data_IF_040704082895
#
_entry.id   IF_040704082895
#
_cell.length_a   1.000
_cell.length_b   1.000
_cell.length_c   1.000
_cell.angle_alpha   90.00
_cell.angle_beta   90.00
_cell.angle_gamma   90.00
#
_symmetry.space_group_name_H-M   'P 1'
#
loop_
_entity.id
_entity.type
_entity.pdbx_description
1 polymer ?
#
# COMPACT_ATOMS: atom_id res chain seq x y z
N UNK A 1 -23.06 40.00 -15.21
CA UNK A 1 -23.83 39.92 -14.38
C UNK A 1 -25.08 39.96 -14.40
N UNK A 2 -26.08 38.86 -14.51
CA UNK A 2 -28.00 39.37 -15.00
C UNK A 2 -27.85 38.83 -13.26
N UNK A 3 -28.56 39.51 -12.16
CA UNK A 3 -28.47 38.54 -10.98
C UNK A 3 -29.74 37.66 -10.86
N UNK A 4 -30.29 37.33 -11.94
CA UNK A 4 -31.64 36.83 -11.65
C UNK A 4 -30.55 34.93 -12.60
N UNK A 5 -29.74 35.01 -13.12
CA UNK A 5 -29.47 33.88 -13.55
C UNK A 5 -28.48 32.93 -12.25
N UNK A 6 -27.78 33.89 -12.03
CA UNK A 6 -27.44 33.41 -10.26
C UNK A 6 -28.05 32.47 -9.40
N UNK A 7 -29.21 33.47 -9.06
CA UNK A 7 -30.00 33.21 -8.36
C UNK A 7 -31.17 31.90 -8.45
N UNK A 8 -31.20 31.78 -10.00
CA UNK A 8 -31.96 30.89 -10.17
C UNK A 8 -31.05 29.32 -10.52
N UNK A 9 -29.70 29.30 -10.21
CA UNK A 9 -28.73 28.13 -10.00
C UNK A 9 -28.30 28.15 -8.37
N UNK A 10 -28.43 28.98 -7.45
CA UNK A 10 -28.69 28.69 -6.28
C UNK A 10 -29.95 28.04 -5.72
N UNK A 11 -31.37 28.20 -6.40
CA UNK A 11 -32.08 27.64 -5.90
C UNK A 11 -32.40 26.16 -6.05
N UNK A 12 -31.46 25.42 -6.66
CA UNK A 12 -30.93 23.77 -6.99
C UNK A 12 -29.88 23.70 -5.75
N UNK A 13 -30.01 22.70 -4.76
CA UNK A 13 -29.34 22.53 -3.63
C UNK A 13 -27.98 22.11 -4.44
N UNK A 14 -28.11 20.77 -5.90
CA UNK A 14 -27.14 20.11 -6.68
C UNK A 14 -26.12 21.20 -7.53
N UNK A 15 -26.82 22.29 -8.12
CA UNK A 15 -26.08 22.83 -8.80
C UNK A 15 -25.66 24.07 -8.12
N UNK A 16 -25.76 24.80 -7.20
CA UNK A 16 -25.27 25.35 -6.20
C UNK A 16 -23.47 24.69 -5.12
N UNK A 17 -24.34 23.33 -5.11
CA UNK A 17 -22.84 22.84 -4.44
C UNK A 17 -21.64 22.66 -6.00
N UNK A 18 -22.20 22.63 -6.73
CA UNK A 18 -21.02 22.46 -7.85
C UNK A 18 -20.91 23.66 -8.35
N UNK A 19 -21.20 24.41 -8.53
CA UNK A 19 -20.96 26.47 -8.34
C UNK A 19 -19.16 26.25 -7.05
N UNK A 20 -20.31 25.85 -6.23
CA UNK A 20 -18.83 26.20 -5.07
C UNK A 20 -17.45 24.90 -5.13
N UNK A 21 -17.73 24.19 -5.75
CA UNK A 21 -16.40 23.05 -6.13
C UNK A 21 -15.80 24.31 -7.35
N UNK A 22 -16.99 24.81 -8.70
CA UNK A 22 -15.87 25.75 -9.53
C UNK A 22 -14.97 26.52 -8.78
N UNK A 23 -15.85 27.18 -8.41
CA UNK A 23 -15.14 28.29 -7.43
C UNK A 23 -13.63 27.84 -6.63
N UNK A 24 -13.94 26.83 -5.54
CA UNK A 24 -12.71 26.43 -5.00
C UNK A 24 -11.57 25.73 -5.74
N UNK A 25 -12.45 25.27 -7.32
CA UNK A 25 -11.28 24.92 -8.25
C UNK A 25 -10.66 26.01 -8.75
N UNK A 26 -11.16 27.07 -8.81
CA UNK A 26 -10.88 28.76 -9.69
C UNK A 26 -9.76 28.84 -8.79
N UNK A 27 -10.32 29.15 -7.38
CA UNK A 27 -9.30 29.62 -6.58
C UNK A 27 -8.05 29.00 -6.59
N UNK A 28 -8.01 27.59 -6.07
CA UNK A 28 -6.62 26.81 -6.01
C UNK A 28 -6.21 26.62 -6.86
N UNK A 29 -6.36 26.98 -8.03
CA UNK A 29 -5.28 27.49 -9.27
C UNK A 29 -5.15 28.26 -10.03
N UNK A 30 -4.95 28.66 -10.94
CA UNK A 30 -4.21 30.05 -11.70
C UNK A 30 -5.95 30.86 -12.53
N UNK A 31 -7.20 30.72 -12.00
CA UNK A 31 -7.83 31.28 -11.96
C UNK A 31 -8.99 30.33 -12.97
N UNK A 32 -8.04 29.37 -13.64
CA UNK A 32 -9.09 28.75 -14.71
C UNK A 32 -9.39 27.37 -14.42
N UNK A 33 -11.06 26.82 -14.81
CA UNK A 33 -11.70 25.79 -15.03
C UNK A 33 -11.68 24.72 -15.87
N UNK A 34 -11.17 23.63 -16.02
CA UNK A 34 -11.69 22.68 -17.05
C UNK A 34 -12.73 21.63 -17.29
N UNK A 35 -13.39 20.95 -17.98
CA UNK A 35 -13.90 20.09 -17.50
C UNK A 35 -13.35 18.85 -16.76
N UNK A 36 -12.13 18.63 -17.24
CA UNK A 36 -11.35 17.76 -16.83
C UNK A 36 -11.09 17.82 -15.03
N UNK A 37 -11.04 18.97 -14.73
CA UNK A 37 -11.00 19.31 -13.55
C UNK A 37 -11.99 19.27 -12.26
N UNK A 38 -12.47 19.33 -12.63
CA UNK A 38 -14.59 19.11 -11.93
C UNK A 38 -15.46 17.97 -12.34
N UNK A 39 -14.88 17.34 -13.90
CA UNK A 39 -15.57 15.91 -13.51
C UNK A 39 -15.66 15.18 -13.00
N UNK A 40 -15.00 14.90 -11.86
CA UNK A 40 -14.93 13.70 -11.05
C UNK A 40 -16.10 13.82 -9.63
N UNK A 41 -16.45 15.32 -9.33
CA UNK A 41 -17.15 15.90 -8.36
C UNK A 41 -18.20 16.78 -9.00
N UNK A 42 -18.47 17.16 -10.08
CA UNK A 42 -19.84 17.82 -10.33
C UNK A 42 -19.96 16.97 -12.09
N UNK A 43 -21.89 16.88 -11.77
CA UNK A 43 -22.33 15.59 -12.58
C UNK A 43 -21.94 16.64 -14.10
N UNK A 44 -22.07 16.18 -15.38
CA UNK A 44 -21.89 16.49 -16.35
C UNK A 44 -23.06 17.38 -17.00
N UNK A 45 -24.59 17.08 -16.86
CA UNK A 45 -25.77 17.86 -16.70
C UNK A 45 -25.62 19.36 -15.96
N UNK A 46 -25.18 19.10 -14.90
CA UNK A 46 -25.15 20.43 -14.11
C UNK A 46 -24.23 21.34 -14.32
N UNK A 47 -22.94 20.73 -14.96
CA UNK A 47 -21.59 21.25 -15.69
C UNK A 47 -22.18 22.27 -16.99
N UNK A 48 -22.96 21.17 -17.65
CA UNK A 48 -23.30 22.01 -19.05
C UNK A 48 -24.70 23.19 -18.55
N UNK A 49 -25.48 23.02 -17.57
CA UNK A 49 -26.22 24.29 -17.27
C UNK A 49 -25.29 25.59 -16.76
N UNK A 50 -24.16 25.36 -15.67
CA UNK A 50 -23.61 26.48 -15.27
C UNK A 50 -22.11 27.17 -17.01
N UNK A 51 -21.81 26.23 -17.82
CA UNK A 51 -21.48 26.79 -18.63
C UNK A 51 -22.49 27.41 -19.91
N UNK A 52 -23.42 27.15 -19.80
CA UNK A 52 -25.36 27.94 -20.35
C UNK A 52 -25.31 29.25 -19.87
N UNK A 53 -25.40 29.39 -18.59
CA UNK A 53 -25.19 30.86 -17.41
C UNK A 53 -24.54 32.10 -17.83
N UNK A 54 -23.78 32.13 -18.40
CA UNK A 54 -22.82 32.88 -18.58
C UNK A 54 -22.42 33.47 -17.70
N UNK A 55 -21.79 32.70 -16.30
CA UNK A 55 -21.05 32.64 -14.94
C UNK A 55 -19.84 32.43 -15.53
N UNK A 56 -19.06 31.38 -16.63
CA UNK A 56 -17.78 31.06 -17.46
C UNK A 56 -17.78 32.13 -18.59
N UNK A 57 -16.56 32.84 -18.10
CA UNK A 57 -15.89 32.97 -19.56
C UNK A 57 -14.91 31.96 -20.30
N UNK A 58 -15.12 31.95 -21.18
CA UNK A 58 -14.43 31.10 -22.09
C UNK A 58 -13.12 31.52 -22.53
N UNK A 59 -12.39 31.06 -22.07
CA UNK A 59 -10.62 32.09 -22.52
C UNK A 59 -10.01 30.73 -23.34
N UNK A 60 -9.74 30.47 -24.02
CA UNK A 60 -9.32 29.36 -25.08
C UNK A 60 -9.69 28.23 -25.06
N UNK A 61 -9.17 26.66 -24.23
CA UNK A 61 -9.80 25.84 -24.17
C UNK A 61 -9.93 25.63 -22.48
N UNK A 62 -10.27 26.91 -21.88
CA UNK A 62 -10.77 26.65 -20.15
C UNK A 62 -11.47 27.76 -20.05
N UNK A 63 -12.42 27.59 -19.27
CA UNK A 63 -13.83 28.73 -18.19
C UNK A 63 -13.05 29.79 -16.93
N UNK A 64 -13.12 31.06 -17.03
CA UNK A 64 -12.69 32.03 -16.11
C UNK A 64 -13.94 31.78 -15.28
N UNK A 65 -14.01 32.56 -13.94
CA UNK A 65 -15.53 33.04 -13.82
C UNK A 65 -15.36 34.39 -13.26
N UNK A 66 -16.85 34.72 -14.09
CA UNK A 66 -17.01 36.63 -14.57
C UNK A 66 -16.48 37.55 -13.42
N UNK A 67 -17.33 37.00 -12.07
CA UNK A 67 -17.36 37.45 -10.90
C UNK A 67 -17.08 36.37 -9.36
N UNK A 68 -15.55 36.31 -9.41
CA UNK A 68 -15.41 35.35 -8.29
C UNK A 68 -15.99 35.73 -6.78
N UNK A 69 -15.91 37.22 -6.48
CA UNK A 69 -15.96 37.76 -5.07
C UNK A 69 -17.89 37.51 -5.44
N UNK A 70 -18.47 38.18 -6.17
CA UNK A 70 -19.58 38.14 -6.30
C UNK A 70 -20.73 36.78 -6.00
N UNK A 71 -20.13 35.76 -6.17
CA UNK A 71 -20.27 34.22 -6.38
C UNK A 71 -19.75 33.84 -5.21
N UNK A 72 -18.77 33.87 -4.58
CA UNK A 72 -18.86 33.78 -2.59
C UNK A 72 -19.85 34.28 -1.72
N UNK A 73 -19.94 35.35 -2.44
CA UNK A 73 -21.21 36.02 -1.50
C UNK A 73 -22.29 35.70 -1.79
N UNK A 74 -22.76 35.14 -2.76
CA UNK A 74 -23.95 34.77 -2.72
C UNK A 74 -24.47 33.60 -2.84
N UNK A 75 -23.28 32.13 -2.44
CA UNK A 75 -22.78 31.07 -1.84
C UNK A 75 -23.19 31.20 -0.73
N UNK A 76 -22.72 32.39 0.36
CA UNK A 76 -22.39 32.23 1.81
C UNK A 76 -24.02 32.81 2.05
N UNK A 77 -24.32 33.63 1.16
CA UNK A 77 -26.23 34.06 1.91
C UNK A 77 -26.91 32.86 1.10
N UNK A 78 -26.88 31.95 0.32
CA UNK A 78 -27.85 30.79 -0.06
C UNK A 78 -27.52 29.26 1.45
N UNK A 79 -26.40 29.66 2.16
CA UNK A 79 -25.83 28.97 3.76
C UNK A 79 -24.97 27.92 2.87
N UNK A 80 -23.98 27.82 2.06
CA UNK A 80 -23.17 27.30 1.16
C UNK A 80 -21.74 27.76 1.51
N UNK A 81 -21.21 27.77 2.73
CA UNK A 81 -19.89 28.02 3.18
C UNK A 81 -18.64 28.23 2.22
N UNK A 82 -18.13 28.85 1.08
CA UNK A 82 -17.15 28.12 0.65
C UNK A 82 -15.50 28.06 1.15
N UNK A 83 -15.33 28.79 2.33
CA UNK A 83 -14.49 28.53 3.47
C UNK A 83 -14.75 27.68 4.44
N UNK A 84 -15.75 26.56 4.11
CA UNK A 84 -15.91 26.20 5.34
C UNK A 84 -15.62 24.33 4.01
N UNK A 85 -14.34 23.91 4.77
CA UNK A 85 -13.39 22.40 4.23
C UNK A 85 -14.52 21.84 3.30
N UNK A 86 -14.96 22.11 2.13
CA UNK A 86 -15.41 21.41 0.88
C UNK A 86 -14.30 20.69 0.99
N UNK A 87 -14.61 19.01 1.45
CA UNK A 87 -14.20 18.29 1.34
C UNK A 87 -13.79 17.46 -0.07
N UNK A 88 -12.61 18.35 -0.34
CA UNK A 88 -11.52 17.81 -1.44
C UNK A 88 -11.52 16.48 -0.58
N UNK A 89 -11.73 15.56 -1.35
CA UNK A 89 -11.41 13.96 -1.38
C UNK A 89 -9.51 14.27 -1.30
N UNK A 90 -9.04 14.60 -0.13
CA UNK A 90 -8.06 14.56 0.45
C UNK A 90 -7.84 13.01 -0.04
N UNK A 91 -6.76 13.00 -1.02
CA UNK A 91 -6.65 11.67 -1.79
C UNK A 91 -6.39 10.68 -0.07
N UNK A 92 -7.68 9.76 0.07
CA UNK A 92 -7.50 9.47 1.71
C UNK A 92 -6.12 9.14 2.21
N UNK A 93 -5.59 9.95 3.36
CA UNK A 93 -5.07 9.61 4.01
C UNK A 93 -4.80 8.47 5.06
N UNK A 94 -4.07 7.48 4.30
CA UNK A 94 -4.05 5.80 4.13
C UNK A 94 -4.79 5.11 5.71
N UNK A 95 -5.84 4.51 5.95
CA UNK A 95 -6.26 4.36 7.04
C UNK A 95 -5.06 3.65 7.94
N UNK A 96 -4.42 4.75 9.24
CA UNK A 96 -3.66 4.43 10.13
C UNK A 96 -4.10 2.59 10.53
N UNK A 97 -2.40 2.41 11.03
CA UNK A 97 -2.82 1.01 11.14
C UNK A 97 -4.06 0.65 11.95
N UNK A 98 -4.39 -0.52 11.83
CA UNK A 98 -5.71 -1.10 12.87
C UNK A 98 -5.26 -1.34 13.93
N UNK A 99 -6.03 -1.91 15.24
CA UNK A 99 -5.35 -2.35 16.64
C UNK A 99 -5.06 -3.86 16.22
N UNK A 100 -5.40 -4.49 15.45
CA UNK A 100 -4.89 -5.76 15.00
C UNK A 100 -3.51 -5.47 14.55
N UNK A 101 -3.34 -4.91 13.59
CA UNK A 101 -1.46 -4.82 13.07
C UNK A 101 -0.77 -4.19 13.89
N UNK A 102 -1.08 -3.58 15.00
CA UNK A 102 -0.97 -2.67 15.82
C UNK A 102 0.01 -3.90 16.89
N UNK A 103 -1.13 -4.46 17.13
CA UNK A 103 -0.61 -5.73 18.11
C UNK A 103 -0.03 -7.45 17.04
N UNK A 104 0.11 -7.41 15.81
CA UNK A 104 1.10 -8.01 15.25
C UNK A 104 1.94 -7.44 14.79
N UNK A 105 2.30 -6.33 14.75
CA UNK A 105 4.04 -5.38 14.71
C UNK A 105 4.65 -5.66 16.18
N UNK A 106 3.66 -5.46 16.94
CA UNK A 106 4.45 -5.78 18.54
C UNK A 106 4.67 -6.90 18.69
N UNK A 107 3.94 -7.71 18.81
CA UNK A 107 4.00 -9.15 18.58
C UNK A 107 4.86 -9.89 18.01
N UNK A 108 5.20 -9.63 16.72
CA UNK A 108 6.78 -9.85 15.72
C UNK A 108 7.61 -9.52 16.40
N UNK A 109 7.97 -8.11 16.87
CA UNK A 109 9.00 -7.47 17.49
C UNK A 109 9.70 -8.31 18.90
N UNK A 110 8.59 -8.17 19.70
CA UNK A 110 8.51 -9.25 20.75
C UNK A 110 9.33 -10.63 20.15
N UNK A 111 8.44 -11.09 19.96
CA UNK A 111 9.34 -12.54 18.95
C UNK A 111 10.57 -12.21 18.40
N UNK A 112 11.14 -11.38 17.59
CA UNK A 112 12.17 -10.95 16.99
C UNK A 112 13.09 -10.70 18.32
N UNK A 113 13.09 -10.02 18.73
CA UNK A 113 14.40 -9.44 20.26
C UNK A 113 13.67 -10.33 21.27
N UNK A 114 12.66 -11.60 21.65
CA UNK A 114 12.49 -12.38 22.32
C UNK A 114 13.24 -13.88 22.39
N UNK A 115 13.94 -14.11 21.39
CA UNK A 115 14.67 -15.40 21.10
C UNK A 115 15.93 -15.23 21.58
N UNK A 116 16.27 -13.97 22.17
CA UNK A 116 17.69 -14.01 22.81
C UNK A 116 17.10 -14.50 24.35
N UNK A 117 16.00 -14.36 24.68
CA UNK A 117 15.24 -14.92 26.12
C UNK A 117 14.98 -16.32 26.06
N UNK A 118 15.63 -17.22 26.69
CA UNK A 118 15.52 -18.35 26.96
C UNK A 118 14.14 -19.07 27.02
N UNK A 119 13.66 -18.34 28.24
CA UNK A 119 12.43 -18.37 28.26
C UNK A 119 11.31 -17.98 27.52
N UNK A 120 11.67 -16.75 26.61
CA UNK A 120 10.69 -16.87 25.61
C UNK A 120 10.66 -17.48 24.49
N UNK A 121 11.99 -17.92 24.14
CA UNK A 121 12.13 -18.95 23.08
C UNK A 121 11.69 -20.59 23.50
N UNK A 122 11.92 -21.02 24.23
CA UNK A 122 11.00 -22.32 25.39
C UNK A 122 9.55 -22.23 25.50
N UNK A 123 8.35 -21.00 25.34
CA UNK A 123 7.15 -20.82 25.30
C UNK A 123 7.02 -20.98 23.75
N UNK A 124 7.88 -20.40 23.15
CA UNK A 124 7.33 -20.31 21.87
C UNK A 124 7.41 -21.35 20.85
N UNK A 125 8.54 -22.63 21.66
CA UNK A 125 8.89 -23.55 21.11
C UNK A 125 8.05 -24.86 21.15
N UNK A 126 7.41 -24.36 22.52
CA UNK A 126 6.29 -25.97 23.11
C UNK A 126 5.37 -25.55 22.68
N UNK A 127 4.30 -24.12 22.49
CA UNK A 127 3.20 -24.05 21.75
C UNK A 127 3.58 -24.49 20.07
N UNK A 128 4.73 -24.19 19.76
CA UNK A 128 4.61 -24.92 18.16
C UNK A 128 5.37 -26.77 18.19
N UNK A 129 5.59 -26.93 19.44
CA UNK A 129 5.54 -28.33 19.25
C UNK A 129 4.55 -29.13 19.40
N UNK A 130 3.14 -28.26 20.57
CA UNK A 130 2.13 -28.94 20.28
C UNK A 130 1.13 -29.68 18.99
N UNK A 131 1.24 -28.60 18.23
CA UNK A 131 0.87 -27.82 16.91
C UNK A 131 1.76 -29.21 15.86
N UNK A 132 2.99 -28.97 15.52
CA UNK A 132 4.28 -29.18 14.50
C UNK A 132 4.45 -30.52 15.25
N UNK A 133 4.68 -31.11 16.17
CA UNK A 133 5.12 -32.32 16.90
C UNK A 133 4.58 -33.31 16.45
N UNK A 134 3.35 -33.85 16.61
CA UNK A 134 2.44 -35.11 15.83
C UNK A 134 3.08 -34.78 14.57
N UNK A 135 3.19 -34.12 13.41
CA UNK A 135 3.28 -33.84 12.24
C UNK A 135 4.78 -34.56 12.16
N UNK A 136 6.00 -33.95 13.16
CA UNK A 136 7.37 -34.13 13.01
C UNK A 136 7.69 -35.76 13.00
N UNK A 137 6.27 -36.58 14.02
CA UNK A 137 7.24 -37.73 14.59
C UNK A 137 6.24 -38.73 12.87
N UNK A 138 5.38 -38.31 11.97
CA UNK A 138 4.41 -38.44 11.09
C UNK A 138 5.50 -38.60 9.48
N UNK A 139 6.06 -37.53 9.48
CA UNK A 139 6.68 -37.43 8.26
C UNK A 139 8.25 -37.09 8.28
N UNK A 140 9.02 -37.87 7.42
CA UNK A 140 10.43 -37.31 7.34
C UNK A 140 11.17 -35.64 7.33
N UNK A 141 12.00 -35.56 8.25
CA UNK A 141 12.39 -34.29 8.31
C UNK A 141 12.34 -33.05 7.44
N UNK A 142 12.82 -33.52 6.01
CA UNK A 142 13.10 -32.73 4.78
C UNK A 142 11.83 -32.32 4.33
N UNK A 143 11.12 -33.48 4.61
CA UNK A 143 9.64 -33.30 3.77
C UNK A 143 8.75 -32.36 4.63
N UNK A 144 8.52 -32.50 6.25
CA UNK A 144 8.27 -31.32 6.96
C UNK A 144 8.69 -30.20 6.83
N UNK A 145 10.10 -29.85 6.33
CA UNK A 145 10.91 -28.57 6.16
C UNK A 145 10.23 -28.06 4.71
N UNK A 146 10.12 -28.60 3.94
CA UNK A 146 9.32 -28.88 2.23
C UNK A 146 7.75 -27.88 3.06
N UNK A 147 7.17 -28.31 3.74
CA UNK A 147 5.49 -28.36 3.97
C UNK A 147 5.56 -27.11 4.77
N UNK A 148 5.80 -26.94 5.59
CA UNK A 148 6.63 -25.32 6.38
C UNK A 148 6.73 -24.63 5.84
N UNK A 149 7.65 -24.60 4.55
CA UNK A 149 8.57 -23.31 3.99
C UNK A 149 6.92 -23.10 2.83
N UNK A 150 6.08 -24.13 2.43
CA UNK A 150 5.29 -24.17 1.53
C UNK A 150 4.33 -23.27 2.50
N UNK A 151 3.88 -23.96 3.22
CA UNK A 151 2.80 -23.08 4.08
C UNK A 151 2.94 -21.70 4.27
N UNK A 152 4.40 -21.23 4.94
CA UNK A 152 4.51 -19.97 5.19
C UNK A 152 4.41 -19.25 4.08
N UNK A 153 4.81 -19.12 2.94
CA UNK A 153 5.14 -19.09 1.30
C UNK A 153 3.34 -18.51 1.07
N UNK A 154 2.81 -19.50 1.10
CA UNK A 154 1.01 -19.36 0.89
C UNK A 154 0.65 -18.16 1.91
N UNK A 155 0.71 -18.16 3.04
CA UNK A 155 0.56 -17.63 4.04
C UNK A 155 0.81 -16.07 3.61
N UNK A 156 1.92 -16.08 3.45
CA UNK A 156 3.16 -14.32 2.83
C UNK A 156 2.42 -13.96 2.10
N UNK A 157 2.17 -15.24 0.49
CA UNK A 157 0.95 -14.16 -0.26
C UNK A 157 -0.21 -13.93 0.10
N UNK A 158 -1.01 -14.37 0.89
CA UNK A 158 -2.06 -14.03 1.11
C UNK A 158 -2.03 -12.32 1.95
N UNK A 159 -1.20 -12.07 2.68
CA UNK A 159 -0.84 -11.54 4.08
C UNK A 159 -0.40 -10.20 2.48
N UNK A 160 0.19 -10.41 1.46
CA UNK A 160 0.67 -9.28 0.37
C UNK A 160 -0.46 -9.72 -0.30
N UNK A 161 -1.08 -10.12 -0.74
CA UNK A 161 -2.70 -9.72 -1.46
C UNK A 161 -3.26 -9.10 -0.97
N UNK A 162 -3.48 -9.16 0.26
CA UNK A 162 -4.77 -9.06 1.44
C UNK A 162 -4.26 -7.68 2.01
N UNK A 163 -3.20 -7.08 2.12
CA UNK A 163 -2.37 -5.45 2.66
C UNK A 163 -1.86 -4.84 2.02
N UNK A 164 -1.18 -5.20 0.56
CA UNK A 164 -0.92 -4.42 -0.86
C UNK A 164 -2.12 -3.91 -1.58
N UNK A 165 -2.42 -2.57 -1.65
CA UNK A 165 -3.01 -2.24 -2.86
C UNK A 165 -2.48 -2.02 -3.78
N UNK A 166 -2.51 -2.27 -4.97
CA UNK A 166 -1.28 -1.99 -5.85
C UNK A 166 -1.71 -1.19 -6.84
N UNK A 167 -2.82 -0.65 -6.18
CA UNK A 167 -3.46 0.72 -7.80
C UNK A 167 -2.70 2.12 -6.90
N UNK A 168 -3.41 2.33 -5.76
CA UNK A 168 -3.17 3.15 -4.95
C UNK A 168 -1.17 3.63 -5.08
N UNK A 169 -0.23 2.40 -4.59
CA UNK A 169 0.79 2.74 -5.44
C UNK A 169 1.20 3.07 -6.48
N UNK A 170 0.15 2.72 -7.53
CA UNK A 170 0.72 3.11 -9.12
C UNK A 170 0.45 4.51 -9.16
N UNK A 171 -1.01 4.89 -8.74
CA UNK A 171 -1.29 6.27 -8.60
C UNK A 171 -0.31 7.30 -7.79
N UNK A 172 0.47 6.94 -6.26
CA UNK A 172 1.10 7.74 -6.40
C UNK A 172 2.40 7.59 -7.28
N UNK A 173 3.11 6.65 -7.44
CA UNK A 173 3.97 6.73 -8.46
C UNK A 173 3.64 7.57 -9.52
N UNK A 174 2.90 7.73 -9.77
CA UNK A 174 2.59 8.39 -11.20
C UNK A 174 2.42 9.79 -11.39
N UNK A 175 1.91 9.68 -9.93
CA UNK A 175 1.84 11.90 -9.20
C UNK A 175 3.40 12.26 -9.03
N UNK A 176 4.55 11.67 -8.25
CA UNK A 176 5.30 11.50 -8.00
C UNK A 176 6.44 11.51 -9.27
N UNK A 177 6.20 11.01 -10.75
CA UNK A 177 6.61 11.33 -11.85
C UNK A 177 6.42 12.35 -12.28
N UNK A 178 5.11 12.61 -12.71
CA UNK A 178 4.49 13.84 -13.13
C UNK A 178 5.12 15.66 -12.00
N UNK A 179 4.67 15.00 -11.35
CA UNK A 179 5.28 16.61 -10.65
C UNK A 179 6.97 16.48 -10.69
N UNK A 180 7.55 15.75 -10.73
CA UNK A 180 9.07 15.59 -10.82
C UNK A 180 9.33 16.12 -12.15
N UNK A 181 8.51 15.53 -13.56
CA UNK A 181 8.79 15.78 -14.41
C UNK A 181 8.27 17.35 -14.86
N UNK A 182 7.02 18.27 -14.33
CA UNK A 182 6.90 19.53 -13.96
C UNK A 182 7.85 20.24 -13.52
N UNK A 183 8.71 19.94 -12.49
CA UNK A 183 9.64 20.74 -11.67
C UNK A 183 10.84 20.91 -12.58
N UNK A 184 11.28 19.74 -13.15
CA UNK A 184 12.12 19.99 -14.28
C UNK A 184 11.96 21.10 -15.94
N UNK A 185 10.68 21.24 -15.87
CA UNK A 185 10.06 21.44 -16.81
C UNK A 185 10.30 23.62 -16.70
N UNK A 186 9.65 23.29 -15.28
CA UNK A 186 9.68 24.89 -14.30
C UNK A 186 11.17 25.49 -14.32
N UNK A 187 11.93 24.21 -13.80
CA UNK A 187 13.87 24.76 -13.68
C UNK A 187 14.22 25.43 -15.03
N UNK A 188 13.85 24.66 -15.96
CA UNK A 188 14.32 24.66 -17.80
C UNK A 188 13.60 25.90 -18.14
N UNK A 189 12.57 26.60 -17.24
CA UNK A 189 11.96 27.88 -18.08
C UNK A 189 12.31 28.86 -16.89
N UNK A 190 12.99 28.71 -16.24
CA UNK A 190 13.26 29.79 -14.95
C UNK A 190 12.01 30.53 -14.00
N UNK A 191 11.04 29.56 -13.97
CA UNK A 191 9.61 30.24 -13.54
C UNK A 191 9.98 30.00 -11.55
N UNK A 192 11.19 30.27 -11.11
CA UNK A 192 11.03 30.56 -9.65
C UNK A 192 9.64 30.08 -8.94
N UNK A 193 8.56 30.50 -9.12
CA UNK A 193 7.19 30.87 -8.50
C UNK A 193 6.52 29.37 -8.68
N UNK A 194 6.48 28.78 -10.33
CA UNK A 194 6.21 27.76 -10.42
C UNK A 194 6.97 26.69 -9.85
N UNK A 195 8.43 26.57 -9.85
CA UNK A 195 9.33 25.71 -8.99
C UNK A 195 8.77 25.36 -7.50
N UNK A 196 9.11 26.91 -6.80
CA UNK A 196 8.10 26.89 -5.51
C UNK A 196 7.30 26.19 -4.88
N UNK A 197 6.09 26.17 -6.05
CA UNK A 197 4.80 25.73 -5.51
C UNK A 197 4.88 24.00 -5.91
N UNK A 198 5.84 23.57 -6.77
CA UNK A 198 5.93 22.06 -7.43
C UNK A 198 6.94 21.66 -6.54
N UNK A 199 7.76 22.27 -5.54
CA UNK A 199 8.58 21.63 -4.58
C UNK A 199 7.99 21.44 -3.62
N UNK A 200 6.58 22.34 -3.05
CA UNK A 200 5.78 21.89 -1.98
C UNK A 200 4.79 20.73 -2.14
N UNK A 201 4.09 20.54 -3.44
CA UNK A 201 3.87 19.43 -3.83
C UNK A 201 4.35 18.05 -3.92
N UNK A 202 5.68 18.74 -3.87
CA UNK A 202 6.69 17.31 -3.88
C UNK A 202 6.66 16.91 -2.59
N UNK A 203 6.81 17.80 -1.84
CA UNK A 203 7.35 17.53 0.02
C UNK A 203 6.07 17.02 0.47
N UNK A 204 4.80 17.64 0.10
CA UNK A 204 3.52 17.16 0.29
C UNK A 204 3.35 15.49 -0.13
N UNK A 205 3.36 15.34 -1.81
CA UNK A 205 3.34 13.70 -1.72
C UNK A 205 4.35 12.87 -0.93
N UNK A 206 5.77 13.63 -0.68
CA UNK A 206 6.70 12.82 0.23
C UNK A 206 5.83 12.39 1.54
N UNK A 207 5.58 13.53 2.20
CA UNK A 207 4.57 13.38 3.40
C UNK A 207 3.63 12.46 3.68
N UNK A 208 2.68 12.09 2.09
CA UNK A 208 1.97 10.75 1.91
C UNK A 208 2.75 9.79 1.78
N UNK A 209 4.07 9.60 1.06
CA UNK A 209 4.81 8.45 1.20
C UNK A 209 4.92 7.86 2.63
N UNK A 210 4.67 8.49 3.94
CA UNK A 210 4.93 7.90 5.40
C UNK A 210 3.96 7.32 5.48
N UNK A 211 2.50 7.17 4.91
CA UNK A 211 1.80 6.28 4.73
C UNK A 211 1.83 5.29 4.06
N UNK A 212 2.79 5.46 2.59
CA UNK A 212 3.16 4.08 2.33
C UNK A 212 4.42 3.02 2.69
N UNK A 213 5.18 4.01 3.43
CA UNK A 213 6.13 3.08 4.74
C UNK A 213 5.29 2.45 5.39
N UNK A 214 4.22 2.70 6.54
CA UNK A 214 3.54 2.06 7.23
C UNK A 214 2.65 0.81 6.54
N UNK A 215 2.38 1.02 5.23
CA UNK A 215 1.82 -0.08 4.14
C UNK A 215 3.07 -0.75 4.01
N UNK A 216 4.05 -0.72 3.48
CA UNK A 216 5.20 -1.91 3.97
C UNK A 216 5.50 -2.30 4.23
N UNK A 217 5.54 -2.09 5.76
CA UNK A 217 5.67 -2.37 6.82
C UNK A 217 4.37 -3.55 7.69
N UNK A 218 3.31 -3.03 7.25
CA UNK A 218 1.90 -4.06 7.37
C UNK A 218 2.08 -5.61 7.43
N UNK A 219 2.56 -5.67 5.51
CA UNK A 219 2.99 -7.18 5.27
C UNK A 219 4.32 -7.51 6.26
N UNK A 220 5.07 -6.62 6.45
CA UNK A 220 6.54 -7.49 6.67
C UNK A 220 6.61 -7.89 8.21
N UNK A 221 4.94 -6.92 9.00
CA UNK A 221 5.13 -7.44 10.33
C UNK A 221 4.30 -8.46 10.51
N UNK A 222 3.38 -8.95 9.72
CA UNK A 222 2.48 -10.26 9.66
C UNK A 222 3.43 -10.89 8.88
N UNK A 223 4.18 -10.81 7.96
CA UNK A 223 4.89 -12.28 7.65
C UNK A 223 5.88 -12.65 8.70
N UNK A 224 6.62 -11.61 9.66
CA UNK A 224 7.44 -11.79 10.47
C UNK A 224 6.86 -12.83 11.81
N UNK A 225 5.35 -12.31 12.40
CA UNK A 225 4.66 -12.46 12.88
C UNK A 225 4.37 -14.45 13.11
N UNK A 226 4.27 -14.77 11.93
CA UNK A 226 4.24 -16.56 11.39
C UNK A 226 5.80 -16.80 10.92
N UNK A 227 6.56 -15.97 10.48
CA UNK A 227 7.71 -16.47 9.89
C UNK A 227 8.62 -17.10 11.11
N UNK A 228 8.98 -16.09 12.05
CA UNK A 228 9.38 -16.12 13.55
C UNK A 228 9.31 -17.29 14.01
N UNK A 229 7.75 -18.11 15.02
CA UNK A 229 8.04 -19.00 15.49
C UNK A 229 7.94 -20.34 14.65
N UNK A 230 7.91 -20.54 13.24
CA UNK A 230 8.25 -21.77 12.27
C UNK A 230 9.59 -21.49 12.58
N UNK A 231 10.43 -20.34 12.20
CA UNK A 231 12.08 -20.48 11.99
C UNK A 231 12.62 -21.43 12.95
N UNK A 232 12.08 -20.14 14.47
CA UNK A 232 12.44 -20.70 15.81
C UNK A 232 12.03 -22.63 15.99
N UNK A 233 10.57 -22.93 15.96
CA UNK A 233 10.77 -23.84 15.73
C UNK A 233 11.55 -25.18 15.13
N UNK A 234 11.58 -24.75 14.26
CA UNK A 234 12.74 -25.60 12.83
C UNK A 234 14.27 -25.39 13.77
N UNK A 235 14.69 -24.39 14.25
CA UNK A 235 16.15 -24.15 14.61
C UNK A 235 16.34 -25.18 16.07
N UNK A 236 15.28 -25.24 16.74
CA UNK A 236 15.13 -26.27 17.79
C UNK A 236 15.32 -27.74 17.40
N UNK A 237 14.23 -28.19 16.39
CA UNK A 237 13.56 -29.71 15.92
C UNK A 237 15.44 -29.94 15.06
N UNK A 238 15.96 -28.89 14.09
CA UNK A 238 17.25 -29.44 14.13
C UNK A 238 18.03 -30.28 15.29
N UNK A 239 18.22 -29.49 16.18
CA UNK A 239 19.10 -29.06 17.30
C UNK A 239 18.91 -30.70 18.37
N UNK A 240 17.99 -31.10 18.39
CA UNK A 240 17.07 -32.09 19.00
C UNK A 240 17.67 -33.12 18.55
N UNK A 241 17.48 -34.13 19.48
CA UNK A 241 18.36 -35.40 19.40
C UNK A 241 17.25 -36.19 18.40
N UNK A 242 15.82 -36.07 18.79
CA UNK A 242 15.18 -36.55 17.84
C UNK A 242 14.83 -36.86 16.80
N UNK A 243 15.75 -35.68 16.13
CA UNK A 243 15.70 -35.40 14.95
C UNK A 243 17.10 -35.66 14.01
N UNK A 244 17.87 -34.91 14.58
CA UNK A 244 19.31 -35.00 14.18
C UNK A 244 19.85 -36.13 14.12
N UNK A 245 19.25 -37.51 14.81
CA UNK A 245 19.98 -38.75 15.13
C UNK A 245 19.09 -39.98 14.29
N UNK A 246 17.76 -39.41 13.85
CA UNK A 246 16.53 -39.91 13.36
C UNK A 246 16.98 -40.44 11.94
N UNK A 247 17.72 -41.46 11.72
CA UNK A 247 18.07 -42.16 9.93
C UNK A 247 17.28 -42.08 8.31
N UNK A 248 17.94 -40.46 8.39
CA UNK A 248 17.41 -39.89 7.31
C UNK A 248 18.59 -38.67 7.05
N UNK A 249 19.73 -38.65 7.56
CA UNK A 249 20.65 -37.72 6.18
C UNK A 249 20.31 -37.74 5.28
N UNK A 250 20.04 -35.83 4.65
CA UNK A 250 20.04 -36.37 3.73
C UNK A 250 21.47 -36.55 2.55
N UNK A 251 21.09 -37.22 1.94
CA UNK A 251 22.44 -37.79 1.17
C UNK A 251 22.19 -37.08 0.22
N UNK A 252 23.30 -35.57 0.04
CA UNK A 252 23.17 -35.30 -1.01
C UNK A 252 24.21 -35.33 -2.30
N UNK A 253 24.14 -35.73 -3.30
CA UNK A 253 24.71 -36.26 -4.23
C UNK A 253 26.18 -35.32 -4.25
N UNK A 254 26.38 -34.90 -4.18
CA UNK A 254 27.82 -33.79 -4.13
C UNK A 254 28.18 -33.90 -2.76
N UNK A 255 27.89 -33.66 -1.41
CA UNK A 255 28.20 -33.46 -0.44
C UNK A 255 28.07 -34.77 0.87
N UNK A 256 27.81 -35.67 0.21
CA UNK A 256 27.46 -37.09 1.28
C UNK A 256 26.06 -36.85 2.11
N UNK A 257 26.39 -37.52 3.07
CA UNK A 257 25.35 -37.40 4.32
C UNK A 257 26.44 -36.91 5.16
N UNK A 258 25.82 -35.26 5.81
CA UNK A 258 26.05 -34.35 6.05
C UNK A 258 24.75 -34.06 7.33
N UNK A 259 25.38 -34.05 8.60
CA UNK A 259 23.83 -33.42 9.97
C UNK A 259 23.50 -32.33 9.08
N UNK A 260 21.87 -32.12 10.00
CA UNK A 260 21.26 -30.68 9.62
C UNK A 260 22.08 -29.41 9.66
N UNK A 261 22.77 -29.91 11.41
CA UNK A 261 23.63 -28.70 11.79
C UNK A 261 24.83 -28.62 11.65
N UNK A 262 25.86 -29.29 10.31
CA UNK A 262 26.65 -29.00 9.64
C UNK A 262 26.94 -27.99 8.82
N UNK A 263 27.98 -27.08 9.00
CA UNK A 263 27.99 -25.96 8.33
C UNK A 263 28.50 -26.41 7.47
N UNK A 264 27.95 -25.61 6.24
CA UNK A 264 28.20 -25.77 4.30
C UNK A 264 28.68 -24.60 3.63
N UNK A 265 27.96 -23.52 4.24
CA UNK A 265 28.47 -21.82 3.79
C UNK A 265 28.53 -20.73 4.79
N UNK A 266 29.80 -20.73 5.00
CA UNK A 266 30.55 -20.39 6.30
C UNK A 266 30.10 -20.34 7.77
N UNK A 267 29.51 -20.13 8.46
CA UNK A 267 29.05 -19.78 9.99
C UNK A 267 27.61 -20.56 9.28
N UNK A 268 26.76 -20.92 8.11
CA UNK A 268 25.86 -21.12 8.47
C UNK A 268 25.22 -22.70 8.15
N UNK A 269 24.07 -23.10 9.03
CA UNK A 269 23.94 -24.37 8.98
C UNK A 269 23.25 -25.14 7.90
N UNK A 270 23.25 -26.28 7.58
CA UNK A 270 22.33 -26.52 6.46
C UNK A 270 21.10 -26.84 6.10
N UNK A 271 20.09 -26.86 7.34
CA UNK A 271 19.08 -26.32 7.74
C UNK A 271 18.70 -25.00 7.11
N UNK A 272 19.43 -24.08 7.55
CA UNK A 272 19.35 -23.00 7.03
C UNK A 272 19.15 -22.28 5.47
N UNK A 273 20.13 -22.82 4.74
CA UNK A 273 20.78 -23.02 3.38
C UNK A 273 19.02 -23.82 2.86
N UNK A 274 18.94 -24.68 3.27
CA UNK A 274 17.48 -25.80 2.69
C UNK A 274 16.79 -24.90 2.54
N UNK A 275 16.06 -24.55 3.90
CA UNK A 275 14.99 -23.53 4.60
C UNK A 275 15.06 -22.25 3.54
N UNK A 276 15.87 -21.33 3.53
CA UNK A 276 15.89 -20.24 2.35
C UNK A 276 15.69 -21.26 1.05
N UNK A 277 16.62 -21.80 0.45
CA UNK A 277 16.23 -22.08 -0.96
C UNK A 277 14.39 -22.66 -0.95
N UNK A 278 13.58 -23.44 -0.36
CA UNK A 278 12.54 -23.54 -0.40
C UNK A 278 11.79 -22.69 0.20
N UNK A 279 11.91 -21.98 0.60
CA UNK A 279 11.34 -20.61 0.48
C UNK A 279 11.47 -19.56 -0.63
N UNK A 280 12.73 -19.52 -1.23
CA UNK A 280 12.54 -18.41 -2.29
C UNK A 280 12.09 -19.58 -3.43
N UNK A 281 11.95 -20.73 -3.74
CA UNK A 281 11.47 -21.78 -4.40
C UNK A 281 9.74 -21.61 -4.67
N UNK A 282 9.49 -21.45 -3.10
CA UNK A 282 7.68 -21.33 -3.28
C UNK A 282 7.69 -20.15 -3.60
N UNK A 283 8.47 -19.33 -3.45
CA UNK A 283 7.73 -18.06 -3.63
C UNK A 283 7.91 -17.61 -4.76
N UNK A 284 8.70 -18.28 -5.56
CA UNK A 284 8.95 -18.05 -7.33
C UNK A 284 7.52 -18.89 -8.42
N UNK A 285 7.10 -19.89 -7.39
CA UNK A 285 6.51 -21.17 -8.02
C UNK A 285 4.80 -20.26 -7.70
N UNK A 286 4.70 -19.55 -6.21
CA UNK A 286 3.54 -19.18 -6.03
C UNK A 286 3.17 -17.98 -7.29
N UNK A 287 4.61 -16.74 -7.21
CA UNK A 287 4.47 -15.97 -8.58
C UNK A 287 3.99 -16.15 -9.92
N UNK A 288 4.66 -17.38 -9.91
CA UNK A 288 3.92 -17.70 -11.54
C UNK A 288 2.73 -18.94 -11.40
N UNK A 289 2.14 -19.23 -10.83
CA UNK A 289 1.04 -19.45 -10.37
C UNK A 289 0.53 -18.66 -10.60
N UNK A 290 0.33 -17.63 -10.22
CA UNK A 290 -0.59 -16.29 -9.80
C UNK A 290 -0.27 -16.15 -11.45
N UNK A 291 0.65 -15.60 -11.83
CA UNK A 291 0.68 -14.95 -12.94
C UNK A 291 -0.41 -15.76 -13.89
N UNK A 292 0.18 -17.28 -14.25
CA UNK A 292 -0.68 -17.85 -14.75
C UNK A 292 -2.38 -17.67 -15.35
N UNK A 293 -2.82 -17.47 -13.70
CA UNK A 293 -4.36 -17.61 -13.51
C UNK A 293 -5.14 -16.39 -14.28
N UNK A 294 -3.93 -15.21 -13.81
CA UNK A 294 -4.52 -13.84 -14.69
C UNK A 294 -4.37 -14.06 -16.03
N UNK A 295 -3.42 -14.84 -17.17
CA UNK A 295 -3.13 -14.62 -18.11
C UNK A 295 -4.23 -15.14 -18.54
N UNK A 296 -4.92 -16.37 -18.20
CA UNK A 296 -5.60 -17.50 -18.28
C UNK A 296 -7.34 -16.54 -17.99
N UNK A 297 -7.53 -15.61 -17.64
CA UNK A 297 -8.66 -15.17 -17.31
C UNK A 297 -8.64 -13.86 -18.39
N UNK A 298 -7.19 -13.55 -18.94
CA UNK A 298 -7.55 -12.70 -19.54
C UNK A 298 -8.01 -12.60 -21.26
N UNK A 299 -7.31 -14.33 -21.60
CA UNK A 299 -7.50 -15.38 -22.42
C UNK A 299 -8.72 -15.80 -22.27
N UNK A 300 -9.81 -15.57 -22.22
CA UNK A 300 -11.03 -16.44 -21.95
C UNK A 300 -12.39 -15.15 -21.81
#
# INVERSE_FOLDING_TARGET
MTDSSLQSLLEDEATAEALAIVLARAEEGNGTVTWQSVSGAVPAEVWGQIVGSELLVSVGDSFVIDDPPALREALNTAGIDVTADISIEETEALPGWRLTDKVAGAGALVLATGYQIPAIKSSVVSGANIMFGPLAGAVPFWMLVTLLAVTVAAISTGVRRRLVDQQQVTSIKERLKTTKEQLREAEERGDETAVERLRERRDELMRSQLGILTHMLRPLAWTMLVTVPVFLWVSWAVVAPQFAIGATTPALPVLGRMAWTARVLGPVPLWMVYYTLNVVVSNLVIKRATKRVTDNQAAA
#
